data_IF_828780626404
#
_entry.id   IF_828780626404
#
_cell.length_a   1.000
_cell.length_b   1.000
_cell.length_c   1.000
_cell.angle_alpha   90.00
_cell.angle_beta   90.00
_cell.angle_gamma   90.00
#
_symmetry.space_group_name_H-M   'P 1'
#
loop_
_entity.id
_entity.type
_entity.pdbx_description
1 polymer ?
#
# COMPACT_ATOMS: atom_id res chain seq x y z
N UNK A 1 1.06 11.51 -27.45
CA UNK A 1 1.07 10.84 -26.02
C UNK A 1 2.43 10.93 -25.30
N UNK A 2 2.47 11.57 -24.21
CA UNK A 2 3.72 12.43 -23.29
C UNK A 2 4.69 10.17 -22.83
N UNK A 3 5.85 10.06 -23.20
CA UNK A 3 6.37 9.17 -23.31
C UNK A 3 6.64 8.89 -21.79
N UNK A 4 5.60 7.61 -20.84
CA UNK A 4 6.04 7.54 -19.38
C UNK A 4 7.28 7.34 -19.32
N UNK A 5 8.38 7.73 -18.54
CA UNK A 5 9.43 7.18 -18.52
C UNK A 5 9.49 5.98 -17.29
N UNK A 6 9.43 5.00 -17.64
CA UNK A 6 9.52 3.76 -17.12
C UNK A 6 10.40 3.32 -16.02
N UNK A 7 11.67 4.20 -16.73
CA UNK A 7 13.02 3.98 -15.58
C UNK A 7 13.06 4.48 -14.51
N UNK A 8 11.75 5.80 -14.37
CA UNK A 8 11.59 6.87 -13.35
C UNK A 8 10.32 6.23 -12.75
N UNK A 9 9.82 5.68 -13.31
CA UNK A 9 8.54 4.95 -12.55
C UNK A 9 9.21 3.57 -11.74
N UNK A 10 10.24 2.71 -12.17
CA UNK A 10 10.58 1.89 -11.38
C UNK A 10 11.32 2.42 -10.46
N UNK A 11 12.26 3.36 -10.33
CA UNK A 11 12.97 4.21 -9.72
C UNK A 11 12.08 4.81 -8.45
N UNK A 12 10.97 5.49 -8.64
CA UNK A 12 10.34 6.11 -7.96
C UNK A 12 9.35 4.70 -7.15
N UNK A 13 9.08 3.91 -7.85
CA UNK A 13 7.94 2.61 -7.66
C UNK A 13 8.77 2.08 -6.01
N UNK A 14 9.96 1.96 -6.31
CA UNK A 14 10.70 1.02 -5.22
C UNK A 14 10.83 1.66 -4.33
N UNK A 15 10.86 3.05 -4.08
CA UNK A 15 10.50 4.06 -2.98
C UNK A 15 9.63 4.19 -2.65
N UNK A 16 8.47 4.09 -3.08
CA UNK A 16 6.97 4.27 -2.79
C UNK A 16 6.94 2.28 -1.64
N UNK A 17 7.52 1.99 -2.69
CA UNK A 17 7.65 0.30 -2.22
C UNK A 17 8.17 0.23 -0.48
N UNK A 18 9.28 1.03 -0.86
CA UNK A 18 10.08 1.18 0.50
C UNK A 18 9.43 1.67 1.58
N UNK A 19 9.00 2.48 1.23
CA UNK A 19 7.73 3.30 2.17
C UNK A 19 6.55 2.12 2.78
N UNK A 20 5.72 1.74 1.90
CA UNK A 20 4.66 0.71 1.89
C UNK A 20 5.43 -0.66 2.95
N UNK A 21 6.58 -1.22 2.70
CA UNK A 21 7.12 -1.64 3.44
C UNK A 21 7.39 -1.48 4.74
N UNK A 22 7.71 -0.32 5.15
CA UNK A 22 8.14 0.20 6.32
C UNK A 22 6.40 0.59 7.65
N UNK A 23 5.89 0.73 6.27
CA UNK A 23 4.39 1.00 7.07
C UNK A 23 3.68 -0.70 7.54
N UNK A 24 3.85 -1.58 6.58
CA UNK A 24 2.93 -2.57 6.71
C UNK A 24 3.84 -3.48 7.58
N UNK A 25 5.41 -3.13 8.23
CA UNK A 25 6.23 -3.93 9.13
C UNK A 25 5.75 -3.09 10.10
N UNK A 26 5.53 -1.47 10.97
CA UNK A 26 5.03 -1.11 11.56
C UNK A 26 3.69 -1.84 12.01
N UNK A 27 2.73 -1.64 10.98
CA UNK A 27 1.30 -2.10 11.35
C UNK A 27 1.26 -3.54 12.18
N UNK A 28 1.87 -4.14 11.62
CA UNK A 28 1.52 -5.81 11.94
C UNK A 28 2.66 -6.06 13.08
N UNK A 29 3.58 -5.74 13.34
CA UNK A 29 4.94 -6.00 14.19
C UNK A 29 4.52 -4.90 15.74
N UNK A 30 3.81 -3.85 15.51
CA UNK A 30 3.50 -3.37 16.61
C UNK A 30 1.96 -2.99 16.23
N UNK A 31 1.39 -2.48 16.01
CA UNK A 31 0.27 -1.66 15.70
C UNK A 31 -1.08 -2.78 16.36
N UNK A 32 -1.11 -3.78 15.25
CA UNK A 32 -1.86 -5.17 15.44
C UNK A 32 -1.08 -6.18 16.00
N UNK A 33 -0.55 -6.63 16.55
CA UNK A 33 0.87 -7.21 16.93
C UNK A 33 -0.27 -8.49 18.25
N UNK A 34 -0.52 -7.72 19.17
CA UNK A 34 -1.73 -8.33 20.11
C UNK A 34 -2.30 -9.06 19.13
N UNK A 35 -3.70 -7.81 18.43
CA UNK A 35 -4.82 -8.62 17.98
C UNK A 35 -4.54 -9.51 16.69
N UNK A 36 -3.45 -9.56 16.26
CA UNK A 36 -3.31 -10.88 14.54
C UNK A 36 -2.57 -11.86 16.01
N UNK A 37 -2.31 -12.16 16.72
CA UNK A 37 -2.04 -13.32 17.58
C UNK A 37 -3.23 -13.16 18.19
N UNK A 38 -4.39 -12.85 18.63
CA UNK A 38 -5.30 -13.37 19.23
C UNK A 38 -6.14 -13.91 18.33
N UNK A 39 -6.50 -13.69 17.14
CA UNK A 39 -6.65 -14.31 15.64
C UNK A 39 -6.05 -15.12 15.50
N UNK A 40 -5.06 -14.71 15.44
CA UNK A 40 -4.59 -16.64 15.38
C UNK A 40 -4.55 -17.82 16.09
N UNK A 41 -4.60 -17.58 17.21
CA UNK A 41 -4.99 -18.19 18.51
C UNK A 41 -6.44 -18.75 18.11
N UNK A 42 -7.04 -17.71 18.21
CA UNK A 42 -8.70 -17.99 18.07
C UNK A 42 -9.17 -19.05 17.01
N UNK A 43 -8.13 -19.14 15.39
CA UNK A 43 -8.87 -19.61 15.17
C UNK A 43 -7.54 -20.96 14.04
N UNK A 44 -6.43 -20.85 15.48
CA UNK A 44 -5.67 -22.21 15.24
C UNK A 44 -4.99 -22.07 13.77
N UNK A 45 -4.81 -21.03 13.59
CA UNK A 45 -4.01 -20.65 12.30
C UNK A 45 -2.33 -20.80 12.82
N UNK A 46 -1.53 -21.15 11.91
CA UNK A 46 0.41 -21.20 11.90
C UNK A 46 0.38 -19.90 12.13
N UNK A 47 1.86 -19.85 12.19
CA UNK A 47 2.21 -18.36 12.26
C UNK A 47 2.97 -18.19 10.75
N UNK A 48 2.80 -16.79 10.48
CA UNK A 48 3.32 -16.55 9.26
C UNK A 48 4.56 -16.77 8.72
N UNK A 49 4.74 -17.89 7.78
CA UNK A 49 6.41 -18.22 7.91
C UNK A 49 7.31 -16.79 7.47
N UNK A 50 8.47 -17.71 6.99
CA UNK A 50 9.46 -16.32 6.37
C UNK A 50 9.40 -16.53 4.92
N UNK A 51 8.57 -17.55 4.46
CA UNK A 51 8.26 -17.46 2.95
C UNK A 51 7.50 -16.51 2.64
N UNK A 52 6.49 -16.20 3.29
CA UNK A 52 4.98 -15.45 3.88
C UNK A 52 5.28 -14.02 3.34
N UNK A 53 6.24 -13.48 4.52
CA UNK A 53 6.83 -12.65 4.16
C UNK A 53 8.02 -12.08 3.53
N UNK A 54 8.78 -13.56 2.34
CA UNK A 54 9.26 -12.63 0.85
C UNK A 54 7.92 -12.27 0.05
N UNK A 55 7.17 -12.97 0.35
CA UNK A 55 6.19 -12.88 -1.21
C UNK A 55 5.26 -11.25 -0.40
N UNK A 56 4.90 -11.42 0.55
CA UNK A 56 4.62 -10.21 1.14
C UNK A 56 5.41 -8.72 0.53
N UNK A 57 6.55 -8.61 0.98
CA UNK A 57 7.76 -7.68 0.68
C UNK A 57 7.61 -7.28 -0.64
N UNK A 58 7.81 -8.27 -1.96
CA UNK A 58 8.08 -8.47 -3.03
C UNK A 58 6.19 -7.73 -3.45
N UNK A 59 5.35 -8.23 -3.34
CA UNK A 59 4.60 -7.99 -3.65
C UNK A 59 4.09 -6.71 -3.31
N UNK A 60 4.65 -5.93 -2.25
CA UNK A 60 4.59 -4.62 -1.95
C UNK A 60 5.18 -3.72 -2.68
N UNK A 61 6.41 -4.13 -3.09
CA UNK A 61 7.11 -3.55 -4.02
C UNK A 61 6.67 -3.32 -5.64
N UNK A 62 6.02 -4.21 -5.81
CA UNK A 62 5.20 -4.64 -7.08
C UNK A 62 4.20 -3.56 -6.85
N UNK A 63 3.52 -3.30 -5.88
CA UNK A 63 2.57 -2.09 -5.69
C UNK A 63 3.00 -0.88 -5.56
N UNK A 64 4.17 -0.89 -4.93
CA UNK A 64 4.75 0.77 -5.62
C UNK A 64 5.15 1.09 -6.53
N UNK A 65 5.38 0.19 -7.36
CA UNK A 65 5.60 0.53 -8.93
C UNK A 65 3.78 0.35 -9.54
N UNK A 66 3.07 -0.27 -9.18
CA UNK A 66 1.61 -0.02 -9.99
C UNK A 66 1.20 1.65 -9.75
N UNK A 67 1.38 1.87 -8.47
CA UNK A 67 1.13 2.94 -7.59
C UNK A 67 2.18 4.33 -8.12
N UNK A 68 2.99 4.22 -8.63
CA UNK A 68 3.92 5.41 -9.82
C UNK A 68 3.77 5.22 -10.96
N UNK A 69 2.89 4.31 -11.31
CA UNK A 69 2.46 4.07 -12.78
C UNK A 69 1.22 4.20 -13.19
N UNK A 70 0.39 4.62 -11.81
CA UNK A 70 -0.93 5.34 -11.38
C UNK A 70 -0.95 6.48 -11.81
N UNK A 71 0.07 7.06 -10.40
CA UNK A 71 0.50 8.28 -10.97
C UNK A 71 1.10 9.29 -11.93
N UNK A 72 1.91 8.02 -12.62
CA UNK A 72 2.21 9.11 -14.45
C UNK A 72 1.34 9.23 -14.88
N UNK A 73 0.45 7.81 -15.11
CA UNK A 73 -0.78 8.01 -16.37
C UNK A 73 -1.66 8.88 -15.88
N UNK A 74 -2.07 9.28 -14.75
CA UNK A 74 -3.14 10.55 -14.71
C UNK A 74 -2.69 11.95 -14.22
N UNK A 75 -1.49 12.16 -14.17
CA UNK A 75 -0.84 13.11 -14.23
C UNK A 75 -0.76 13.92 -15.66
N UNK A 76 -1.09 13.37 -16.34
CA UNK A 76 -1.11 14.20 -18.04
C UNK A 76 -2.72 14.62 -18.20
N UNK A 77 -3.21 14.42 -17.19
CA UNK A 77 -4.75 14.65 -17.19
C UNK A 77 -4.66 15.89 -16.20
N UNK A 78 -4.40 15.76 -14.43
CA UNK A 78 -4.30 16.23 -13.75
C UNK A 78 -3.26 17.35 -13.41
N UNK A 79 -2.34 17.11 -13.90
CA UNK A 79 -0.48 17.95 -13.83
C UNK A 79 0.16 17.11 -13.02
N UNK A 80 1.41 17.87 -13.11
CA UNK A 80 2.52 17.28 -11.77
C UNK A 80 2.25 17.96 -10.26
N UNK A 81 2.66 17.19 -9.03
CA UNK A 81 2.47 17.34 -7.92
C UNK A 81 1.48 16.50 -6.91
N UNK A 82 1.69 16.90 -5.75
CA UNK A 82 1.55 16.11 -4.27
C UNK A 82 0.06 16.02 -4.57
N UNK A 83 -0.97 17.01 -4.96
CA UNK A 83 -2.33 16.66 -4.81
C UNK A 83 -2.35 15.40 -6.29
N UNK A 84 -1.97 15.07 -7.24
CA UNK A 84 -2.19 14.20 -8.03
C UNK A 84 -1.44 12.45 -7.66
N UNK A 85 -0.19 12.80 -7.16
CA UNK A 85 0.49 11.58 -5.95
C UNK A 85 -1.05 11.10 -4.92
N UNK A 86 -1.33 11.86 -4.48
CA UNK A 86 -2.03 11.66 -3.10
C UNK A 86 -3.18 10.54 -4.17
N UNK A 87 -4.12 11.33 -5.19
CA UNK A 87 -5.39 10.78 -5.77
C UNK A 87 -4.80 9.57 -6.07
N UNK A 88 -3.44 9.56 -7.07
CA UNK A 88 -2.81 7.83 -7.13
C UNK A 88 -2.91 7.08 -6.37
N UNK A 89 -2.63 7.65 -4.59
CA UNK A 89 -2.35 6.18 -3.47
C UNK A 89 -3.88 6.08 -3.20
N UNK A 90 -5.00 7.50 -3.57
CA UNK A 90 -6.23 7.05 -2.44
C UNK A 90 -6.99 5.83 -3.92
N UNK A 91 -6.47 6.05 -5.27
CA UNK A 91 -7.16 4.95 -5.62
C UNK A 91 -6.86 3.25 -5.37
N UNK A 92 -5.32 3.59 -5.04
CA UNK A 92 -4.75 2.14 -4.91
C UNK A 92 -5.62 2.21 -3.51
N UNK A 93 -5.33 2.81 -2.28
CA UNK A 93 -5.96 2.42 -1.26
C UNK A 93 -7.47 2.06 -1.14
N UNK A 94 -7.89 2.56 -1.81
CA UNK A 94 -9.76 2.07 -2.09
C UNK A 94 -10.09 0.67 -2.77
N UNK A 95 -9.02 0.58 -3.55
CA UNK A 95 -8.88 -0.79 -4.27
C UNK A 95 -8.58 -1.73 -3.01
N UNK A 96 -7.26 -1.78 -2.19
CA UNK A 96 -6.35 -2.54 -1.35
C UNK A 96 -7.41 -2.75 -0.06
N UNK A 97 -7.50 -1.78 0.90
CA UNK A 97 -7.98 -1.23 2.32
C UNK A 97 -9.77 -1.51 2.31
N UNK A 98 -9.78 -0.35 0.99
CA UNK A 98 -11.27 -0.07 1.44
C UNK A 98 -12.43 -1.09 0.37
N UNK A 99 -12.66 -1.32 -0.48
CA UNK A 99 -13.01 -2.31 -1.21
C UNK A 99 -12.52 -3.64 -0.42
N UNK A 100 -11.57 -4.06 -1.11
CA UNK A 100 -11.24 -5.68 -0.73
C UNK A 100 -10.79 -6.12 0.79
N UNK A 101 -10.58 -5.20 1.14
CA UNK A 101 -9.86 -5.13 2.82
C UNK A 101 -11.34 -5.26 3.55
N UNK A 102 -12.44 -4.27 3.30
CA UNK A 102 -13.50 -3.98 4.25
C UNK A 102 -14.12 -5.79 3.99
N UNK A 103 -14.86 -6.49 2.58
CA UNK A 103 -15.18 -6.97 2.13
C UNK A 103 -14.51 -8.64 2.74
N UNK A 104 -13.04 -8.81 3.18
CA UNK A 104 -12.57 -9.38 3.71
C UNK A 104 -12.46 -9.98 5.21
N UNK A 105 -12.64 -8.42 5.59
CA UNK A 105 -12.76 -8.38 7.39
C UNK A 105 -14.30 -8.73 7.52
N UNK A 106 -15.02 -8.48 6.90
CA UNK A 106 -16.76 -9.07 7.17
C UNK A 106 -16.26 -10.32 6.70
N UNK A 107 -16.17 -10.93 6.32
CA UNK A 107 -15.72 -12.57 5.81
C UNK A 107 -15.39 -13.23 6.76
N UNK A 108 -13.79 -12.69 7.04
CA UNK A 108 -13.40 -12.93 8.42
C UNK A 108 -13.50 -13.03 9.69
N UNK A 109 -14.66 -11.91 10.15
CA UNK A 109 -15.31 -11.71 11.33
C UNK A 109 -14.25 -10.75 12.10
N UNK A 110 -13.56 -9.77 11.28
CA UNK A 110 -12.68 -9.28 11.95
C UNK A 110 -13.45 -7.98 13.01
N UNK A 111 -12.86 -7.57 14.07
CA UNK A 111 -13.15 -6.32 14.77
C UNK A 111 -13.29 -5.60 14.05
N UNK A 112 -14.61 -4.27 14.26
CA UNK A 112 -14.53 -3.34 13.59
C UNK A 112 -13.71 -2.15 14.09
N UNK A 113 -13.07 -2.58 15.54
CA UNK A 113 -12.18 -1.26 16.04
C UNK A 113 -10.62 -1.67 15.01
N UNK A 114 -10.69 -3.19 14.47
CA UNK A 114 -9.30 -3.00 13.86
C UNK A 114 -9.60 -3.31 12.47
N UNK A 115 -10.38 -3.19 11.56
CA UNK A 115 -10.72 -2.41 10.47
C UNK A 115 -10.51 -1.65 10.45
N UNK A 116 -11.64 -0.54 11.25
CA UNK A 116 -11.23 1.17 10.76
C UNK A 116 -10.04 1.40 11.34
N UNK A 117 -8.78 1.10 12.30
CA UNK A 117 -8.03 0.87 12.23
C UNK A 117 -7.01 0.91 11.41
N UNK A 118 -6.62 -0.30 10.55
CA UNK A 118 -6.46 -0.60 9.01
C UNK A 118 -6.51 0.69 7.90
N UNK A 119 -7.73 0.51 7.82
CA UNK A 119 -8.52 0.93 6.83
C UNK A 119 -8.00 2.81 6.80
N UNK A 120 -7.52 3.55 8.50
CA UNK A 120 -7.05 4.76 8.76
C UNK A 120 -5.97 4.96 8.28
N UNK A 121 -5.04 3.90 8.73
CA UNK A 121 -3.22 3.29 8.72
C UNK A 121 -3.24 3.82 7.13
N UNK A 122 -3.69 2.43 6.70
CA UNK A 122 -3.83 2.34 4.86
C UNK A 122 -3.95 4.10 4.30
N UNK A 123 -4.93 4.57 4.65
CA UNK A 123 -5.11 6.11 3.97
C UNK A 123 -4.17 6.88 4.39
N UNK A 124 -3.21 6.96 4.83
CA UNK A 124 -2.13 7.57 5.69
C UNK A 124 -1.00 6.79 4.66
N UNK A 125 -0.73 5.88 5.20
CA UNK A 125 0.68 4.71 4.42
C UNK A 125 0.55 5.43 2.66
N UNK A 126 -0.47 4.55 1.87
CA UNK A 126 -0.25 4.95 0.53
C UNK A 126 -0.41 6.02 0.39
N UNK A 127 -1.05 7.10 0.71
CA UNK A 127 -1.09 8.92 0.51
C UNK A 127 0.81 9.10 0.50
N UNK A 128 1.03 8.59 2.00
CA UNK A 128 2.85 8.89 1.86
C UNK A 128 3.19 8.33 0.81
N UNK A 129 3.54 7.23 0.69
CA UNK A 129 4.31 6.11 -0.22
C UNK A 129 3.94 6.69 -1.68
N UNK A 130 2.71 7.67 -1.76
CA UNK A 130 2.61 8.15 -3.39
C UNK A 130 3.51 8.83 -3.32
N UNK A 131 3.38 10.24 -2.63
CA UNK A 131 4.00 11.30 -2.70
C UNK A 131 5.48 11.19 -3.04
N UNK A 132 6.28 9.95 -1.75
CA UNK A 132 7.95 9.74 -1.73
C UNK A 132 8.34 9.18 -3.31
N UNK A 133 6.83 8.21 -4.00
CA UNK A 133 7.33 8.11 -4.97
C UNK A 133 7.27 9.00 -6.53
N UNK A 134 6.56 9.83 -5.97
CA UNK A 134 6.43 10.58 -7.18
C UNK A 134 7.33 11.97 -7.34
N UNK A 135 7.95 11.79 -6.20
CA UNK A 135 9.05 12.69 -5.88
C UNK A 135 10.42 12.35 -7.11
N UNK A 136 10.49 11.22 -7.63
CA UNK A 136 11.84 10.86 -8.33
C UNK A 136 11.40 10.51 -9.34
N UNK A 137 9.80 11.12 -9.67
CA UNK A 137 8.95 10.33 -10.94
C UNK A 137 9.36 11.91 -11.61
N UNK A 138 9.58 11.95 -13.14
CA UNK A 138 10.00 12.88 -14.09
C UNK A 138 9.58 12.47 -15.52
N UNK A 139 8.96 12.92 -16.11
CA UNK A 139 8.46 12.61 -17.29
C UNK A 139 9.89 12.36 -18.11
N UNK A 140 9.82 12.33 -19.39
CA UNK A 140 11.24 12.27 -20.82
C UNK A 140 11.20 13.62 -21.26
#
# INVERSE_FOLDING_TARGET
>A
MNNINFGRVVLGGLLAGLVLNVGEFLLNSFVLASQMKDFMAKHNFSEPSGSFIVVAVGLTFVMGIVLVLGYACIRTRLGPGVKTAIIAGLFAWFGVYFYTGIINDVLFGIPMGTTVMVVVWGLVEYAVAAVAGAWLYKEA
#
